data_IF_297650617410
#
_entry.id   IF_297650617410
#
_cell.length_a   1.000
_cell.length_b   1.000
_cell.length_c   1.000
_cell.angle_alpha   90.00
_cell.angle_beta   90.00
_cell.angle_gamma   90.00
#
_symmetry.space_group_name_H-M   'P 1'
#
loop_
_entity.id
_entity.type
_entity.pdbx_description
1 polymer ?
#
# COMPACT_ATOMS: atom_id res chain seq x y z
N UNK A 1 2.82 11.03 -11.27
CA UNK A 1 2.03 9.85 -10.93
C UNK A 1 2.35 8.34 -10.80
N UNK A 2 3.18 7.73 -9.90
CA UNK A 2 3.46 6.61 -9.54
C UNK A 2 2.68 5.98 -8.89
N UNK A 3 1.93 6.62 -7.65
CA UNK A 3 1.55 6.00 -6.72
C UNK A 3 -0.08 5.20 -7.10
N UNK A 4 -0.96 6.00 -7.87
CA UNK A 4 -2.33 5.63 -8.46
C UNK A 4 -1.94 4.73 -9.45
N UNK A 5 -1.06 4.67 -10.77
CA UNK A 5 -0.34 3.38 -10.92
C UNK A 5 -0.44 2.17 -10.36
N UNK A 6 0.41 1.96 -9.95
CA UNK A 6 0.82 1.60 -8.89
C UNK A 6 -0.52 0.50 -8.10
N UNK A 7 -1.00 1.65 -7.45
CA UNK A 7 -2.28 1.07 -6.94
C UNK A 7 -3.11 0.27 -7.71
N UNK A 8 -3.63 1.14 -8.74
CA UNK A 8 -4.06 0.62 -9.97
C UNK A 8 -3.76 -0.89 -10.63
N UNK A 9 -2.67 -1.13 -10.39
CA UNK A 9 -2.04 -2.44 -10.88
C UNK A 9 -2.35 -3.11 -9.72
N UNK A 10 -2.34 -3.18 -8.49
CA UNK A 10 -2.32 -4.22 -7.09
C UNK A 10 -4.24 -4.09 -7.17
N UNK A 11 -5.09 -3.33 -7.63
CA UNK A 11 -6.20 -3.26 -7.93
C UNK A 11 -6.88 -4.47 -8.49
N UNK A 12 -5.87 -4.03 -9.86
CA UNK A 12 -6.41 -5.03 -10.99
C UNK A 12 -5.94 -6.42 -11.31
N UNK A 13 -4.80 -6.64 -9.85
CA UNK A 13 -3.89 -8.43 -9.78
C UNK A 13 -5.31 -9.09 -9.89
N UNK A 14 -5.49 -10.06 -11.02
CA UNK A 14 -5.86 -11.12 -10.91
C UNK A 14 -5.38 -12.15 -9.87
N UNK A 15 -6.07 -13.37 -9.36
CA UNK A 15 -5.52 -14.36 -8.43
C UNK A 15 -4.90 -15.75 -9.60
N UNK A 16 -3.82 -15.62 -10.05
CA UNK A 16 -2.93 -16.87 -10.22
C UNK A 16 -2.68 -17.79 -9.31
N UNK A 17 -3.10 -19.15 -9.20
CA UNK A 17 -2.74 -20.24 -8.60
C UNK A 17 -3.60 -20.10 -7.11
N UNK A 18 -4.49 -19.96 -6.90
CA UNK A 18 -4.85 -19.38 -5.40
C UNK A 18 -4.60 -18.30 -4.73
N UNK A 19 -3.03 -17.56 -5.77
CA UNK A 19 -2.68 -16.53 -4.72
C UNK A 19 -3.10 -15.18 -5.26
N UNK A 20 -2.87 -14.03 -4.78
CA UNK A 20 -2.94 -12.85 -5.26
C UNK A 20 -1.84 -12.35 -5.24
N UNK A 21 -0.70 -12.89 -6.28
CA UNK A 21 0.64 -12.04 -6.29
C UNK A 21 0.61 -11.10 -7.49
N UNK A 22 1.17 -9.82 -6.76
CA UNK A 22 1.47 -8.71 -7.69
C UNK A 22 3.25 -8.23 -7.57
N UNK A 23 3.60 -8.99 -6.79
CA UNK A 23 5.21 -9.45 -7.10
C UNK A 23 5.74 -8.70 -8.44
N UNK A 24 5.82 -9.38 -9.29
CA UNK A 24 5.98 -9.14 -10.83
C UNK A 24 5.49 -8.49 -11.55
N UNK A 25 4.38 -7.51 -10.93
CA UNK A 25 3.71 -6.61 -11.65
C UNK A 25 4.26 -5.17 -11.17
N UNK A 26 5.13 -5.02 -10.42
CA UNK A 26 5.25 -3.77 -9.84
C UNK A 26 6.92 -3.83 -9.96
N UNK A 27 6.89 -2.54 -10.57
CA UNK A 27 8.66 -2.10 -10.49
C UNK A 27 8.87 -1.36 -8.90
N UNK A 28 10.71 -1.70 -8.71
CA UNK A 28 11.04 -1.22 -7.42
C UNK A 28 10.40 0.02 -7.13
N UNK A 29 10.74 1.09 -7.95
CA UNK A 29 9.95 2.22 -7.77
C UNK A 29 8.47 2.90 -7.43
N UNK A 30 7.59 1.47 -7.61
CA UNK A 30 6.34 1.61 -7.77
C UNK A 30 5.78 0.91 -5.98
N UNK A 31 6.71 0.00 -6.13
CA UNK A 31 6.94 -0.31 -4.73
C UNK A 31 7.01 0.88 -3.65
N UNK A 32 8.41 1.09 -3.82
CA UNK A 32 8.63 2.19 -2.71
C UNK A 32 7.66 3.47 -2.96
N UNK A 33 6.91 3.89 -4.20
CA UNK A 33 6.10 4.99 -3.64
C UNK A 33 4.74 3.90 -3.12
N UNK A 34 4.23 2.78 -3.28
CA UNK A 34 2.78 2.84 -2.22
C UNK A 34 3.85 2.49 -0.66
N UNK A 35 4.68 2.17 -0.75
CA UNK A 35 5.03 2.05 0.90
C UNK A 35 5.02 3.30 1.47
N UNK A 36 5.55 4.36 0.50
CA UNK A 36 5.67 5.75 1.39
C UNK A 36 4.24 6.44 1.31
N UNK A 37 3.43 6.49 0.21
CA UNK A 37 2.40 6.46 0.03
C UNK A 37 1.20 6.41 1.73
N UNK A 38 1.23 4.55 2.02
CA UNK A 38 0.61 4.12 3.21
C UNK A 38 1.14 4.53 4.10
N UNK A 39 2.73 4.20 4.03
CA UNK A 39 3.08 5.36 5.78
C UNK A 39 2.54 6.51 6.35
N UNK A 40 2.48 7.38 4.91
CA UNK A 40 1.96 8.45 5.35
C UNK A 40 -0.01 8.66 6.04
N UNK A 41 -0.76 7.97 5.69
CA UNK A 41 -1.67 7.76 6.03
C UNK A 41 -2.14 6.98 7.75
N UNK A 42 -1.17 5.74 7.72
CA UNK A 42 -0.94 4.67 8.67
C UNK A 42 -0.45 5.13 9.50
N UNK A 43 0.77 6.05 9.80
CA UNK A 43 1.88 6.87 10.91
C UNK A 43 0.65 7.48 11.46
N UNK A 44 -0.41 8.64 10.75
CA UNK A 44 -1.16 9.43 11.57
C UNK A 44 -2.28 8.63 12.59
N UNK A 45 -2.80 7.74 11.93
CA UNK A 45 -4.11 6.82 12.11
C UNK A 45 -3.40 6.05 13.42
N UNK A 46 -2.47 5.40 13.66
CA UNK A 46 -1.77 5.14 14.78
C UNK A 46 -1.60 6.02 15.75
N UNK A 47 -1.01 6.80 15.19
CA UNK A 47 -0.92 8.33 16.48
C UNK A 47 -1.82 8.24 17.08
N UNK A 48 -3.18 8.52 16.37
CA UNK A 48 -4.42 9.16 16.60
C UNK A 48 -5.34 8.01 17.89
N UNK A 49 -4.86 6.67 17.42
CA UNK A 49 -5.58 5.85 18.18
C UNK A 49 -4.69 5.37 19.34
N UNK A 50 -3.30 5.78 19.53
CA UNK A 50 -2.77 5.79 20.59
C UNK A 50 -3.13 7.03 21.59
N UNK A 51 -2.96 7.87 20.91
CA UNK A 51 -4.07 9.17 21.56
C UNK A 51 -5.37 8.91 22.21
N UNK A 52 -5.71 7.96 21.44
CA UNK A 52 -8.05 8.10 22.33
C UNK A 52 -7.20 6.95 23.25
N UNK A 53 -6.54 5.52 23.49
CA UNK A 53 -6.36 4.75 24.05
C UNK A 53 -5.64 5.49 25.38
N UNK A 54 -4.52 5.96 25.53
CA UNK A 54 -4.05 6.95 26.66
C UNK A 54 -4.66 8.07 27.16
N UNK A 55 -6.11 8.44 26.91
CA UNK A 55 -7.03 9.72 27.31
C UNK A 55 -7.64 8.65 27.85
#
# INVERSE_FOLDING_TARGET
>A
MTFFAALSKVYKRKKIDGYYEASSMLTPKEKQSLIIGFSIIIIPIIICILLLILN
#
